data_IF_160934876340
#
_entry.id   IF_160934876340
#
_cell.length_a   1.000
_cell.length_b   1.000
_cell.length_c   1.000
_cell.angle_alpha   90.00
_cell.angle_beta   90.00
_cell.angle_gamma   90.00
#
_symmetry.space_group_name_H-M   'P 1'
#
loop_
_entity.id
_entity.type
_entity.pdbx_description
1 polymer ?
#
# COMPACT_ATOMS: atom_id res chain seq x y z
N UNK A 1 20.00 48.97 -22.49
CA UNK A 1 20.75 47.42 -22.39
C UNK A 1 20.54 46.72 -21.13
N UNK A 2 19.96 47.03 -19.79
CA UNK A 2 19.84 46.52 -18.95
C UNK A 2 18.28 45.59 -19.27
N UNK A 3 17.50 45.98 -19.60
CA UNK A 3 16.08 44.63 -19.62
C UNK A 3 16.49 43.44 -20.18
N UNK A 4 17.12 43.31 -21.29
CA UNK A 4 17.55 42.11 -22.70
C UNK A 4 18.60 41.38 -21.12
N UNK A 5 19.11 41.75 -21.03
CA UNK A 5 20.09 41.20 -19.58
C UNK A 5 19.47 40.76 -17.97
N UNK A 6 18.32 41.16 -17.95
CA UNK A 6 17.45 40.79 -16.63
C UNK A 6 16.68 39.90 -17.17
N UNK A 7 16.06 39.80 -18.30
CA UNK A 7 15.13 38.74 -18.99
C UNK A 7 16.03 37.34 -19.57
N UNK A 8 17.24 37.92 -19.91
CA UNK A 8 18.12 36.42 -20.09
C UNK A 8 18.75 36.01 -19.32
N UNK A 9 18.77 36.29 -17.84
CA UNK A 9 18.49 36.06 -16.34
C UNK A 9 17.58 35.29 -15.78
N UNK A 10 17.05 35.63 -16.39
CA UNK A 10 15.44 34.90 -15.62
C UNK A 10 15.11 33.82 -16.45
N UNK A 11 15.59 33.80 -17.45
CA UNK A 11 15.12 32.92 -18.48
C UNK A 11 16.09 31.18 -18.39
N UNK A 12 17.45 31.75 -18.56
CA UNK A 12 18.30 30.99 -17.43
C UNK A 12 18.17 30.36 -16.51
N UNK A 13 17.94 31.08 -15.28
CA UNK A 13 17.11 30.63 -14.28
C UNK A 13 16.37 29.78 -13.95
N UNK A 14 15.31 29.96 -14.76
CA UNK A 14 14.34 29.10 -15.13
C UNK A 14 13.94 27.63 -15.72
N UNK A 15 15.40 27.94 -17.08
CA UNK A 15 15.86 26.40 -17.30
C UNK A 15 16.56 26.05 -16.07
N UNK A 16 17.47 26.49 -15.26
CA UNK A 16 18.01 26.04 -14.89
C UNK A 16 17.22 25.25 -13.53
N UNK A 17 16.31 25.68 -12.93
CA UNK A 17 15.34 24.72 -12.06
C UNK A 17 14.74 23.82 -12.90
N UNK A 18 14.24 24.02 -14.22
CA UNK A 18 13.45 23.06 -14.70
C UNK A 18 14.62 21.95 -15.09
N UNK A 19 15.61 22.05 -15.81
CA UNK A 19 16.24 20.81 -16.05
C UNK A 19 17.14 19.91 -14.69
N UNK A 20 16.62 20.71 -13.45
CA UNK A 20 17.43 20.50 -12.04
C UNK A 20 15.54 19.93 -11.67
N UNK A 21 14.97 19.93 -11.88
CA UNK A 21 13.50 19.28 -11.66
C UNK A 21 13.75 18.14 -12.45
N UNK A 22 13.72 17.83 -13.39
CA UNK A 22 13.62 16.92 -14.82
C UNK A 22 15.03 15.54 -14.15
N UNK A 23 16.09 15.77 -13.52
CA UNK A 23 16.70 15.38 -13.54
C UNK A 23 16.37 14.43 -12.39
N UNK A 24 15.90 15.38 -11.40
CA UNK A 24 15.47 14.82 -9.58
C UNK A 24 14.46 13.95 -10.35
N UNK A 25 13.45 14.04 -10.92
CA UNK A 25 12.28 13.30 -11.17
C UNK A 25 12.57 12.22 -12.00
N UNK A 26 13.48 11.92 -12.61
CA UNK A 26 14.51 10.51 -13.39
C UNK A 26 15.37 10.09 -12.52
N UNK A 27 15.68 10.31 -11.64
CA UNK A 27 16.92 9.96 -10.18
C UNK A 27 16.40 9.41 -9.14
N UNK A 28 16.77 8.15 -9.10
CA UNK A 28 16.74 7.56 -7.73
C UNK A 28 16.83 8.28 -6.36
N UNK A 29 17.72 9.37 -6.73
CA UNK A 29 18.34 10.51 -5.28
C UNK A 29 16.74 11.42 -5.39
N UNK A 30 16.05 12.08 -6.70
CA UNK A 30 14.96 12.60 -6.30
C UNK A 30 13.63 11.80 -5.47
N UNK A 31 13.79 10.51 -6.04
CA UNK A 31 12.62 9.60 -5.14
C UNK A 31 12.98 9.36 -3.49
N UNK A 32 14.21 9.19 -3.52
CA UNK A 32 14.25 9.50 -2.08
C UNK A 32 14.02 10.05 -1.12
N UNK A 33 14.33 11.63 -1.93
CA UNK A 33 14.47 12.62 -1.40
C UNK A 33 12.24 13.27 -1.16
N UNK A 34 11.70 12.45 -1.89
CA UNK A 34 10.61 12.86 -1.94
C UNK A 34 10.10 11.55 -0.58
N UNK A 35 10.30 10.30 -0.82
CA UNK A 35 9.87 9.47 -0.09
C UNK A 35 10.04 9.63 1.66
N UNK A 36 11.44 10.15 1.83
CA UNK A 36 11.89 10.17 3.22
C UNK A 36 12.01 11.72 3.82
N UNK A 37 11.72 12.86 2.94
CA UNK A 37 11.13 14.21 3.33
C UNK A 37 10.16 14.92 3.02
N UNK A 38 9.89 15.04 1.88
CA UNK A 38 8.88 14.93 1.19
C UNK A 38 6.97 14.24 1.63
N UNK A 39 7.53 12.86 1.53
CA UNK A 39 6.09 12.80 2.45
C UNK A 39 5.88 13.07 3.78
N UNK A 40 7.12 13.10 4.55
CA UNK A 40 6.94 13.13 5.80
C UNK A 40 6.66 14.82 6.24
N UNK A 41 7.16 15.92 5.12
CA UNK A 41 6.62 17.38 5.27
C UNK A 41 5.23 17.42 5.16
N UNK A 42 4.58 16.59 3.84
CA UNK A 42 3.43 16.88 3.63
C UNK A 42 2.61 16.42 4.61
N UNK A 43 2.75 15.08 5.59
CA UNK A 43 1.63 14.67 6.87
C UNK A 43 2.17 15.55 7.47
N UNK A 44 3.23 16.33 8.51
CA UNK A 44 3.24 17.35 9.36
C UNK A 44 2.31 18.24 8.80
N UNK A 45 2.21 19.20 6.97
CA UNK A 45 1.73 20.15 6.42
C UNK A 45 0.21 19.86 6.92
N UNK A 46 -0.48 18.50 6.52
CA UNK A 46 -1.61 17.95 6.50
C UNK A 46 -2.60 18.05 8.06
N UNK A 47 -1.00 17.77 9.04
CA UNK A 47 -1.15 17.77 10.27
C UNK A 47 -1.92 16.24 11.02
N UNK A 48 -2.49 15.93 12.21
CA UNK A 48 -3.09 14.92 12.82
C UNK A 48 -4.62 14.55 11.94
N UNK A 49 -4.94 13.57 11.86
CA UNK A 49 -6.76 13.35 11.61
C UNK A 49 -7.20 12.51 12.77
N UNK A 50 -8.06 12.57 13.49
CA UNK A 50 -8.68 11.38 14.29
C UNK A 50 -9.05 10.68 13.13
N UNK A 51 -8.99 9.37 13.58
CA UNK A 51 -9.13 7.77 12.57
C UNK A 51 -10.68 8.07 13.19
N UNK A 52 -11.61 7.30 12.48
CA UNK A 52 -12.70 7.35 13.01
C UNK A 52 -13.27 5.98 13.94
N UNK A 53 -13.99 6.32 14.40
CA UNK A 53 -14.27 5.52 15.48
C UNK A 53 -14.74 3.64 15.12
N UNK A 54 -15.48 3.55 13.77
CA UNK A 54 -16.04 2.70 13.21
C UNK A 54 -15.48 1.70 12.44
N UNK A 55 -13.69 1.83 12.25
CA UNK A 55 -12.76 1.48 11.67
C UNK A 55 -12.18 0.67 12.41
N UNK A 56 -11.59 -0.06 12.43
CA UNK A 56 -10.67 -1.47 13.18
C UNK A 56 -9.70 -2.05 11.82
N UNK A 57 -8.46 -1.50 12.50
CA UNK A 57 -7.54 -2.28 11.36
C UNK A 57 -6.87 -3.42 11.98
N UNK A 58 -6.91 -4.83 11.79
CA UNK A 58 -6.35 -5.70 12.21
C UNK A 58 -4.51 -6.03 11.30
N UNK A 59 -3.43 -5.75 12.45
CA UNK A 59 -2.36 -6.01 11.58
C UNK A 59 -2.30 -7.38 11.49
N UNK A 60 -1.34 -7.41 10.79
CA UNK A 60 -0.61 -8.93 10.57
C UNK A 60 1.02 -8.54 10.10
N UNK A 61 1.54 -9.13 11.45
CA UNK A 61 3.27 -8.58 11.17
C UNK A 61 3.90 -9.83 12.13
N UNK A 62 5.21 -9.50 11.58
CA UNK A 62 5.76 -10.95 12.13
C UNK A 62 5.37 -11.29 13.40
N UNK A 63 5.26 -10.92 14.66
CA UNK A 63 4.90 -11.18 15.34
C UNK A 63 4.05 -12.19 15.92
N UNK A 64 2.62 -11.89 14.31
CA UNK A 64 1.59 -12.49 14.29
C UNK A 64 1.93 -13.65 14.05
N UNK A 65 3.31 -13.92 12.90
CA UNK A 65 3.54 -14.59 12.42
C UNK A 65 4.15 -15.89 12.89
N UNK A 66 4.82 -15.40 14.09
CA UNK A 66 5.95 -16.23 15.13
C UNK A 66 4.74 -16.78 16.20
N UNK A 67 3.36 -16.02 16.96
CA UNK A 67 2.84 -16.74 18.02
C UNK A 67 2.10 -17.81 16.91
N UNK A 68 1.39 -17.77 15.70
CA UNK A 68 0.93 -18.36 15.70
C UNK A 68 1.60 -19.90 14.58
N UNK A 69 2.83 -19.51 14.65
CA UNK A 69 4.03 -20.36 14.25
C UNK A 69 3.65 -20.82 12.58
N UNK A 70 3.43 -19.68 11.44
CA UNK A 70 3.09 -19.38 10.48
C UNK A 70 4.46 -18.90 9.74
N UNK A 71 4.21 -18.96 8.10
CA UNK A 71 5.67 -18.39 7.47
C UNK A 71 5.37 -16.89 8.19
N UNK A 72 6.69 -15.83 7.33
CA UNK A 72 6.36 -14.43 7.40
C UNK A 72 5.52 -13.84 6.73
N UNK A 73 5.75 -14.01 5.36
CA UNK A 73 4.36 -13.69 4.48
C UNK A 73 3.26 -14.57 4.53
N UNK A 74 1.75 -13.63 4.90
CA UNK A 74 0.57 -13.56 5.14
C UNK A 74 0.05 -14.16 3.83
N UNK A 75 0.41 -13.82 2.68
CA UNK A 75 -0.24 -14.53 1.52
C UNK A 75 -0.13 -16.46 1.03
N UNK A 76 1.19 -16.71 2.43
CA UNK A 76 1.54 -18.16 2.12
C UNK A 76 0.57 -19.05 3.34
N UNK A 77 -0.30 -18.18 4.34
CA UNK A 77 -1.04 -18.94 5.45
C UNK A 77 -1.75 -19.49 4.73
N UNK A 78 -2.37 -20.83 5.68
CA UNK A 78 -3.78 -21.98 5.30
C UNK A 78 -5.15 -20.65 5.01
N UNK A 79 -5.88 -20.83 4.08
CA UNK A 79 -7.33 -20.21 4.34
C UNK A 79 -7.89 -20.69 5.52
N UNK A 80 -8.19 -21.55 6.11
CA UNK A 80 -8.60 -21.58 7.34
C UNK A 80 -8.44 -20.34 8.67
N UNK A 81 -7.08 -20.25 8.31
CA UNK A 81 -6.90 -18.92 9.32
C UNK A 81 -8.10 -17.70 8.89
N UNK A 82 -7.82 -17.23 7.82
CA UNK A 82 -8.63 -16.27 7.17
C UNK A 82 -10.25 -16.83 7.64
N UNK A 83 -10.74 -17.86 6.99
CA UNK A 83 -11.95 -18.33 7.62
C UNK A 83 -12.32 -18.01 9.04
N UNK A 84 -11.46 -18.94 10.19
CA UNK A 84 -11.88 -18.43 11.25
C UNK A 84 -12.05 -17.36 11.88
N UNK A 85 -10.69 -16.30 11.04
CA UNK A 85 -11.01 -14.51 11.66
C UNK A 85 -12.15 -14.02 10.50
N UNK A 86 -12.63 -14.31 9.55
CA UNK A 86 -14.23 -13.74 9.34
C UNK A 86 -14.81 -13.79 9.95
N UNK A 87 -15.29 -15.25 10.51
CA UNK A 87 -16.20 -15.72 11.77
C UNK A 87 -16.28 -14.93 12.66
N UNK A 88 -15.27 -15.24 13.37
CA UNK A 88 -14.98 -14.25 14.56
C UNK A 88 -14.98 -12.73 14.40
N UNK A 89 -14.65 -12.02 13.14
CA UNK A 89 -15.22 -10.96 13.05
C UNK A 89 -16.67 -10.64 12.94
N UNK A 90 -17.37 -11.20 11.84
CA UNK A 90 -19.06 -11.75 11.84
C UNK A 90 -19.67 -11.18 13.12
N UNK A 91 -19.21 -12.37 14.06
CA UNK A 91 -19.79 -12.35 15.19
C UNK A 91 -19.56 -11.01 16.28
N UNK A 92 -19.35 -10.10 15.53
CA UNK A 92 -19.27 -8.63 16.66
C UNK A 92 -19.82 -7.35 15.52
N UNK A 93 -20.07 -8.13 14.56
CA UNK A 93 -21.60 -7.75 13.65
C UNK A 93 -20.60 -6.19 12.71
N UNK A 94 -19.54 -7.02 12.20
CA UNK A 94 -18.50 -5.72 11.47
C UNK A 94 -19.30 -5.86 10.13
N UNK A 95 -19.47 -4.29 9.34
CA UNK A 95 -20.43 -4.24 8.19
C UNK A 95 -19.54 -4.43 6.74
N UNK A 96 -18.46 -4.48 7.04
CA UNK A 96 -17.65 -4.94 5.82
C UNK A 96 -16.82 -5.35 6.48
N UNK A 97 -16.13 -6.62 5.64
CA UNK A 97 -14.19 -6.64 6.00
C UNK A 97 -13.86 -6.25 4.83
N UNK A 98 -12.54 -5.77 4.95
CA UNK A 98 -11.45 -5.76 3.71
C UNK A 98 -10.13 -6.21 4.48
N UNK A 99 -10.05 -7.28 3.24
CA UNK A 99 -8.24 -7.79 3.16
C UNK A 99 -7.47 -7.09 2.10
N UNK A 100 -6.11 -6.42 3.02
CA UNK A 100 -5.10 -6.28 1.94
C UNK A 100 -4.45 -7.42 1.60
N UNK A 101 -4.46 -8.32 1.64
CA UNK A 101 -3.53 -9.40 1.03
C UNK A 101 -4.43 -9.93 -0.23
N UNK A 102 -3.32 -10.32 -0.94
CA UNK A 102 -3.06 -10.62 -2.63
C UNK A 102 -3.85 -12.49 -2.56
N UNK A 103 -4.41 -12.87 -2.44
CA UNK A 103 -4.79 -14.23 -2.46
C UNK A 103 -4.81 -15.08 -4.26
N UNK A 104 -3.44 -14.65 -4.45
CA UNK A 104 -3.22 -15.46 -5.87
C UNK A 104 -2.98 -16.85 -6.03
N UNK A 105 -2.30 -17.00 -5.25
CA UNK A 105 -1.71 -18.71 -5.34
C UNK A 105 -3.37 -19.29 -5.10
N UNK A 106 -3.27 -20.91 -5.44
CA UNK A 106 -3.72 -21.88 -5.26
C UNK A 106 -2.97 -22.70 -4.01
N UNK A 107 -3.82 -22.95 -3.10
CA UNK A 107 -3.15 -23.86 -2.44
C UNK A 107 -4.46 -24.78 -1.72
N UNK A 108 -4.66 -25.60 -0.90
CA UNK A 108 -5.30 -26.79 -0.19
C UNK A 108 -6.90 -26.29 -0.54
N UNK A 109 -7.41 -27.02 -1.15
CA UNK A 109 -9.11 -26.90 -2.19
C UNK A 109 -10.04 -26.41 -1.05
N UNK A 110 -10.06 -27.57 0.12
CA UNK A 110 -10.80 -27.72 1.48
C UNK A 110 -10.63 -26.10 1.77
N UNK A 111 -9.09 -25.83 2.40
CA UNK A 111 -9.36 -24.70 3.15
C UNK A 111 -9.56 -23.57 2.63
N UNK A 112 -9.27 -23.21 1.23
CA UNK A 112 -10.32 -22.22 -0.24
C UNK A 112 -11.35 -22.37 -0.17
N UNK A 113 -12.02 -23.40 0.19
CA UNK A 113 -13.35 -23.78 0.13
C UNK A 113 -14.19 -23.11 1.71
N UNK A 114 -13.61 -23.32 2.40
CA UNK A 114 -13.85 -23.32 3.90
C UNK A 114 -13.83 -21.48 3.66
N UNK A 115 -12.67 -20.90 3.40
CA UNK A 115 -12.79 -18.94 3.25
C UNK A 115 -13.53 -18.88 2.56
N UNK A 116 -14.31 -19.27 1.49
CA UNK A 116 -15.13 -19.06 0.12
C UNK A 116 -16.65 -18.86 0.60
N UNK A 117 -16.77 -20.15 2.03
CA UNK A 117 -18.43 -19.98 2.07
C UNK A 117 -18.41 -19.55 3.45
N UNK A 118 -17.08 -18.91 4.63
CA UNK A 118 -17.29 -17.65 5.57
C UNK A 118 -17.51 -16.79 4.79
N UNK A 119 -17.40 -16.61 3.25
CA UNK A 119 -17.15 -14.91 2.65
C UNK A 119 -18.70 -14.76 2.17
N UNK A 120 -19.32 -15.78 1.55
CA UNK A 120 -20.86 -16.17 1.30
C UNK A 120 -21.85 -16.20 2.42
N UNK A 121 -21.32 -16.68 3.45
CA UNK A 121 -22.40 -16.77 4.93
C UNK A 121 -22.37 -15.52 5.25
N UNK A 122 -21.17 -14.49 5.06
CA UNK A 122 -20.73 -12.95 5.60
C UNK A 122 -21.56 -12.20 4.45
N UNK A 123 -21.62 -12.36 3.51
CA UNK A 123 -21.56 -10.91 1.94
C UNK A 123 -21.62 -9.90 2.67
N UNK A 124 -20.12 -9.40 3.03
CA UNK A 124 -19.41 -8.06 3.62
C UNK A 124 -17.76 -8.37 3.56
N UNK A 125 -17.31 -9.05 2.73
CA UNK A 125 -16.19 -9.25 2.65
C UNK A 125 -15.57 -8.71 1.21
N UNK A 126 -14.70 -7.59 1.09
CA UNK A 126 -14.13 -7.45 0.09
C UNK A 126 -12.31 -7.79 0.22
N UNK A 127 -12.47 -8.23 -1.39
CA UNK A 127 -10.58 -8.55 -1.46
C UNK A 127 -10.14 -7.56 -2.31
N UNK A 128 -8.72 -7.42 -1.96
CA UNK A 128 -7.64 -6.00 -3.05
C UNK A 128 -7.77 -6.88 -4.09
N UNK A 129 -7.51 -6.59 -5.01
CA UNK A 129 -6.21 -7.17 -6.19
C UNK A 129 -4.96 -6.17 -6.72
N UNK A 130 -4.50 -6.70 -7.19
CA UNK A 130 -3.08 -5.81 -7.10
C UNK A 130 -2.88 -5.91 -8.81
N UNK A 131 -2.76 -4.73 -9.62
CA UNK A 131 -2.32 -4.48 -10.72
C UNK A 131 -0.64 -4.81 -11.18
N UNK A 132 -0.47 -5.79 -11.76
CA UNK A 132 0.69 -6.28 -11.43
C UNK A 132 1.85 -5.37 -12.55
N UNK A 133 3.10 -4.57 -11.95
CA UNK A 133 3.57 -3.53 -12.69
C UNK A 133 4.45 -4.84 -13.31
N UNK A 134 4.45 -4.46 -15.08
CA UNK A 134 5.14 -5.31 -16.12
C UNK A 134 6.46 -4.64 -15.77
N UNK A 135 7.66 -4.86 -15.22
CA UNK A 135 9.00 -5.12 -15.62
C UNK A 135 9.79 -5.52 -16.37
N UNK A 136 10.04 -4.61 -17.57
CA UNK A 136 11.03 -5.02 -18.06
C UNK A 136 11.87 -5.79 -18.13
N UNK A 137 12.04 -7.22 -19.11
CA UNK A 137 13.26 -8.26 -18.19
C UNK A 137 14.85 -7.45 -18.55
N UNK A 138 14.99 -5.64 -18.34
CA UNK A 138 16.22 -5.29 -18.84
C UNK A 138 16.49 -3.50 -18.25
N UNK A 139 16.00 -4.01 -16.98
CA UNK A 139 15.97 -2.46 -16.08
C UNK A 139 16.47 -3.01 -14.68
N UNK A 140 17.81 -3.57 -14.82
CA UNK A 140 18.43 -3.51 -13.61
C UNK A 140 20.17 -2.98 -14.29
#
# INVERSE_FOLDING_TARGET
>A
MNQRLKTLKACYSSLLIGVLGVVLCLTSAGSYLEEEWGLAWLFKLRGTTVAPHEVVIVNIDKNSAESLQLPENPEKWSRAYYAQLIDKINKNNAAIIAFNIFFGEAHDPDNDGRMANMMVAGKNVVLSNYLKQYIPPNSE
#
